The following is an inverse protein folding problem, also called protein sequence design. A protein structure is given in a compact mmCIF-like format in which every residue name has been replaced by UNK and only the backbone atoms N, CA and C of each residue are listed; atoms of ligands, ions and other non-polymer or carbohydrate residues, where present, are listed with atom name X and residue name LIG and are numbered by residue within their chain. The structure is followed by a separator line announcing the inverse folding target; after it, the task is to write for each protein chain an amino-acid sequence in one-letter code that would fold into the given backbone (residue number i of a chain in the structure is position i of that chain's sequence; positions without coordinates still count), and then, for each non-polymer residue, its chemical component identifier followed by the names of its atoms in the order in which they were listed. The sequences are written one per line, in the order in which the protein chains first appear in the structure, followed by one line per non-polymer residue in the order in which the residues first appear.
data_IF_039012337742
#
_entry.id   IF_039012337742
#
_cell.length_a   1.000
_cell.length_b   1.000
_cell.length_c   1.000
_cell.angle_alpha   90.00
_cell.angle_beta   90.00
_cell.angle_gamma   90.00
#
_symmetry.space_group_name_H-M   'P 1'
#
loop_
_entity.id
_entity.type
_entity.pdbx_description
1 polymer ?
#
# COMPACT_ATOMS: atom_id res chain seq x y z
N UNK A 1 -25.60 -2.60 -7.59
CA UNK A 1 -25.32 -3.20 -5.80
C UNK A 1 -24.33 -2.20 -5.17
N UNK A 2 -25.06 -1.38 -4.11
CA UNK A 2 -23.77 -0.37 -3.60
C UNK A 2 -23.00 -1.41 -2.93
N UNK A 3 -21.72 -0.99 -2.65
CA UNK A 3 -20.86 -1.78 -1.65
C UNK A 3 -20.85 -1.34 -0.63
N UNK A 4 -21.39 -2.88 0.56
CA UNK A 4 -21.71 -2.47 1.65
C UNK A 4 -20.24 -1.35 2.43
N UNK A 5 -20.77 -0.11 3.24
CA UNK A 5 -20.28 0.74 3.75
C UNK A 5 -18.72 0.61 4.92
N UNK A 6 -18.87 -0.64 5.13
CA UNK A 6 -18.00 -1.30 5.77
C UNK A 6 -16.61 -1.28 5.01
N UNK A 7 -16.54 -1.66 3.82
CA UNK A 7 -15.55 -1.91 2.75
C UNK A 7 -15.04 -0.66 2.76
N UNK A 8 -15.36 0.41 2.43
CA UNK A 8 -14.86 1.70 1.90
C UNK A 8 -14.14 2.30 4.04
N UNK A 9 -15.10 1.98 5.00
CA UNK A 9 -14.42 2.03 5.99
C UNK A 9 -12.96 1.25 6.17
N UNK A 10 -12.71 0.06 5.82
CA UNK A 10 -12.16 -1.24 5.64
C UNK A 10 -10.57 0.09 5.37
N UNK A 11 -10.57 0.29 4.24
CA UNK A 11 -9.76 1.05 3.06
C UNK A 11 -8.96 1.92 3.71
N UNK A 12 -9.89 2.89 4.65
CA UNK A 12 -9.36 3.96 5.47
C UNK A 12 -8.81 3.89 6.69
N UNK A 13 -9.30 2.75 7.21
CA UNK A 13 -8.46 2.00 8.24
C UNK A 13 -6.96 1.19 8.19
N UNK A 14 -6.99 0.58 6.95
CA UNK A 14 -5.84 0.40 6.45
C UNK A 14 -4.96 1.51 6.22
N UNK A 15 -5.48 2.54 5.36
CA UNK A 15 -4.77 3.65 4.99
C UNK A 15 -4.06 3.70 6.38
N UNK A 16 -4.82 4.39 7.45
CA UNK A 16 -4.25 4.94 8.50
C UNK A 16 -3.06 3.86 9.60
N UNK A 17 -3.44 2.60 9.79
CA UNK A 17 -2.71 2.16 10.08
C UNK A 17 -1.42 1.59 9.48
N UNK A 18 -1.39 1.89 7.73
CA UNK A 18 -0.30 1.15 7.38
C UNK A 18 0.52 2.80 7.35
N UNK A 19 0.31 4.10 7.34
CA UNK A 19 0.77 5.23 7.77
C UNK A 19 1.44 5.36 8.50
N UNK A 20 0.54 4.81 10.17
CA UNK A 20 1.53 4.58 11.70
C UNK A 20 2.79 3.49 11.45
N UNK A 21 2.25 2.45 10.56
CA UNK A 21 3.43 1.87 10.38
C UNK A 21 4.76 2.43 10.04
N UNK A 22 4.28 3.00 8.46
CA UNK A 22 5.19 3.52 7.74
C UNK A 22 6.24 4.44 8.68
N UNK A 23 5.59 5.03 9.52
CA UNK A 23 6.48 6.78 10.23
C UNK A 23 7.03 5.24 11.36
N UNK A 24 6.19 4.69 12.12
CA UNK A 24 7.52 3.71 13.13
C UNK A 24 8.74 3.18 12.41
N UNK A 25 8.39 2.51 11.35
CA UNK A 25 9.21 2.07 10.90
C UNK A 25 10.47 2.82 10.24
N UNK A 26 9.88 4.30 9.72
CA UNK A 26 11.15 4.80 9.25
C UNK A 26 11.65 5.53 10.42
N UNK A 27 11.45 6.06 11.51
CA UNK A 27 12.34 6.31 12.73
C UNK A 27 13.02 5.75 13.15
N UNK A 28 12.47 4.28 13.15
CA UNK A 28 13.62 3.40 13.39
C UNK A 28 14.69 2.77 12.49
N UNK A 29 14.35 2.90 11.61
CA UNK A 29 15.76 3.02 10.46
C UNK A 29 16.47 3.87 10.68
N UNK A 30 15.80 5.20 10.90
CA UNK A 30 16.31 6.53 10.99
C UNK A 30 17.78 6.38 12.16
N UNK A 31 17.11 5.91 13.02
CA UNK A 31 17.75 5.38 14.35
C UNK A 31 18.31 4.33 14.99
N UNK A 32 17.74 3.10 14.69
CA UNK A 32 18.07 1.67 15.01
C UNK A 32 18.71 1.16 14.23
N UNK A 33 18.81 1.50 12.76
CA UNK A 33 19.73 0.81 11.83
C UNK A 33 21.34 1.81 11.02
N UNK A 34 21.88 0.63 10.62
CA UNK A 34 23.18 1.45 9.73
C UNK A 34 22.71 1.82 8.59
N UNK A 35 24.03 2.81 8.76
CA UNK A 35 23.49 3.26 6.84
C UNK A 35 23.07 2.62 5.84
N UNK A 36 23.58 1.72 5.36
CA UNK A 36 23.45 0.53 4.48
C UNK A 36 22.32 -0.25 4.79
N UNK A 37 22.20 -0.53 5.82
CA UNK A 37 20.49 -1.42 6.19
C UNK A 37 18.94 -0.22 5.91
N UNK A 38 19.40 1.04 6.50
CA UNK A 38 18.56 2.43 6.13
C UNK A 38 18.22 2.51 5.09
N UNK A 39 19.43 2.35 3.53
CA UNK A 39 19.71 2.45 2.72
C UNK A 39 18.33 1.84 1.83
N UNK A 40 18.64 0.37 2.17
CA UNK A 40 18.02 -0.77 1.69
C UNK A 40 16.46 -1.17 1.94
N UNK A 41 16.22 -0.08 3.00
CA UNK A 41 14.84 -0.06 3.56
C UNK A 41 13.79 0.85 2.92
N UNK A 42 14.53 2.22 2.65
CA UNK A 42 14.35 3.32 2.75
C UNK A 42 13.08 3.33 1.20
N UNK A 43 13.16 2.40 0.40
CA UNK A 43 12.30 2.42 -1.07
C UNK A 43 11.21 1.42 -0.76
N UNK A 44 10.70 0.60 0.83
CA UNK A 44 9.73 -0.07 1.37
C UNK A 44 8.96 0.77 1.93
N UNK A 45 9.50 2.11 3.02
CA UNK A 45 9.47 2.81 3.76
C UNK A 45 8.48 4.10 2.93
N UNK A 46 8.91 4.55 1.74
CA UNK A 46 8.36 5.58 1.00
C UNK A 46 7.25 4.42 0.41
N UNK A 47 7.26 3.87 -0.32
CA UNK A 47 6.36 2.78 -1.28
C UNK A 47 4.84 2.54 -0.01
N UNK A 48 5.85 2.51 1.05
CA UNK A 48 4.28 2.58 2.12
C UNK A 48 3.45 3.46 2.81
N UNK A 49 4.25 4.31 3.24
CA UNK A 49 3.58 5.93 2.71
C UNK A 49 2.83 6.28 1.89
N UNK A 50 3.27 6.25 0.17
CA UNK A 50 3.03 6.48 -0.67
C UNK A 50 1.10 5.35 -0.29
N UNK A 51 1.31 4.74 -0.54
CA UNK A 51 0.01 3.60 -0.39
C UNK A 51 -0.84 3.35 0.61
N UNK A 52 -0.49 3.88 2.21
CA UNK A 52 -1.28 4.19 3.05
C UNK A 52 -1.98 5.80 2.56
N UNK A 53 -1.45 6.84 1.73
CA UNK A 53 -2.11 7.91 1.34
C UNK A 53 -3.61 7.54 0.49
N UNK A 54 -2.87 6.11 -0.80
CA UNK A 54 -3.24 6.06 -1.66
C UNK A 54 -5.17 5.29 -1.15
N UNK A 55 -4.49 4.15 -0.53
CA UNK A 55 -5.96 3.94 0.51
C UNK A 55 -6.72 4.32 1.27
N UNK A 56 -6.01 5.77 1.95
CA UNK A 56 -6.84 6.63 2.25
C UNK A 56 -7.81 7.58 1.23
N UNK A 57 -7.58 7.81 0.07
CA UNK A 57 -8.25 8.26 -0.88
C UNK A 57 -9.04 7.41 -1.63
N UNK A 58 -8.63 5.98 -1.54
CA UNK A 58 -9.61 5.40 -2.20
C UNK A 58 -10.56 5.03 -1.49
N UNK A 59 -10.56 5.07 0.13
CA UNK A 59 -11.75 5.26 1.07
C UNK A 59 -12.40 6.32 1.19
N UNK A 60 -12.10 7.14 0.83
CA UNK A 60 -13.33 8.75 0.81
C UNK A 60 -13.86 8.62 -0.34
N UNK A 61 -12.81 7.78 -1.84
CA UNK A 61 -14.00 7.85 -3.01
C UNK A 61 -15.12 7.12 -2.65
N UNK A 62 -14.80 5.83 -2.60
CA UNK A 62 -15.65 4.38 -1.78
C UNK A 62 -16.73 4.99 -0.97
N UNK A 63 -16.64 6.32 -0.07
CA UNK A 63 -17.79 6.63 0.07
C UNK A 63 -19.22 6.96 -0.77
N UNK A 64 -18.35 7.84 -1.84
CA UNK A 64 -18.82 8.69 -3.07
C UNK A 64 -19.16 7.79 -3.92
N UNK A 65 -18.77 6.29 -4.51
CA UNK A 65 -18.57 6.16 -6.37
C UNK A 65 -18.76 4.58 -5.55
N UNK A 66 -20.07 3.87 -6.22
CA UNK A 66 -20.13 2.58 -6.32
C UNK A 66 -19.44 1.80 -7.27
N UNK A 67 -19.15 0.84 -7.10
CA UNK A 67 -18.43 0.09 -8.13
C UNK A 67 -17.48 -1.05 -7.79
N UNK A 68 -17.12 -2.11 -8.46
CA UNK A 68 -15.76 -2.96 -8.06
C UNK A 68 -14.84 -2.38 -8.24
N UNK A 69 -14.41 -1.33 -9.26
CA UNK A 69 -13.09 -0.67 -9.61
C UNK A 69 -12.14 0.26 -7.93
N UNK A 70 -13.02 0.83 -7.22
CA UNK A 70 -12.64 1.53 -6.06
C UNK A 70 -12.08 0.38 -4.88
N UNK A 71 -13.18 -0.71 -5.22
CA UNK A 71 -12.30 -1.90 -3.97
C UNK A 71 -11.33 -2.41 -4.43
N UNK A 72 -11.23 -2.74 -5.77
CA UNK A 72 -9.82 -3.49 -6.54
C UNK A 72 -8.79 -2.50 -6.74
N UNK A 73 -8.79 -1.70 -6.54
CA UNK A 73 -8.01 -0.64 -6.42
C UNK A 73 -7.44 -0.03 -4.80
N UNK A 74 -8.49 -0.48 -3.89
CA UNK A 74 -8.30 -0.85 -2.79
C UNK A 74 -7.23 -1.80 -2.46
N UNK A 75 -7.89 -3.03 -2.60
CA UNK A 75 -7.56 -4.08 -2.51
C UNK A 75 -5.77 -4.41 -2.81
N UNK A 76 -5.56 -3.97 -4.25
CA UNK A 76 -4.20 -3.55 -5.24
C UNK A 76 -3.39 -3.03 -4.15
N UNK A 77 -3.67 -1.85 -3.48
CA UNK A 77 -2.57 -1.02 -2.29
C UNK A 77 -2.65 -1.77 -1.70
N UNK A 78 -3.26 -2.50 -0.73
CA UNK A 78 -3.02 -2.90 0.52
C UNK A 78 -2.36 -4.29 0.19
N UNK A 79 -2.99 -5.63 -0.40
CA UNK A 79 -2.02 -6.39 -0.82
C UNK A 79 -0.25 -5.94 -1.52
N UNK A 80 -0.65 -5.45 -2.39
CA UNK A 80 0.99 -5.11 -3.37
C UNK A 80 2.23 -4.07 -2.23
N UNK A 81 1.10 -3.09 -1.53
CA UNK A 81 2.49 -2.79 -0.40
C UNK A 81 2.55 -3.82 0.64
N UNK A 82 1.67 -4.53 1.03
CA UNK A 82 2.17 -5.73 2.11
C UNK A 82 3.20 -6.39 1.26
N UNK A 83 3.23 -7.31 -0.19
CA UNK A 83 4.16 -8.14 -0.19
C UNK A 83 5.06 -7.14 -0.82
N UNK A 84 5.35 -6.14 -1.75
CA UNK A 84 6.20 -5.39 -1.96
C UNK A 84 7.16 -5.47 -0.80
N UNK A 85 6.95 -4.22 0.81
CA UNK A 85 7.41 -3.41 1.54
C UNK A 85 7.84 -4.88 2.24
N UNK A 86 7.51 -6.19 2.61
CA UNK A 86 7.70 -7.07 2.89
C UNK A 86 8.71 -7.92 2.82
N UNK A 87 8.80 -8.10 1.23
CA UNK A 87 9.77 -8.60 0.52
C UNK A 87 11.15 -7.61 0.48
N UNK A 88 11.01 -6.50 0.16
CA UNK A 88 12.21 -5.78 0.61
C UNK A 88 12.72 -5.45 2.02
N UNK A 89 12.14 -5.71 3.11
CA UNK A 89 12.36 -5.66 4.51
C UNK A 89 12.89 -6.92 4.64
N UNK A 90 12.60 -8.44 3.89
CA UNK A 90 13.16 -9.35 4.46
C UNK A 90 14.51 -9.69 3.69
N UNK A 91 14.49 -9.04 2.45
CA UNK A 91 16.19 -9.11 1.76
C UNK A 91 17.09 -8.50 2.78
N UNK A 92 16.66 -7.20 3.45
CA UNK A 92 17.74 -6.39 4.04
C UNK A 92 17.87 -7.14 5.45
N UNK A 93 16.73 -7.30 6.32
CA UNK A 93 17.25 -7.77 7.78
C UNK A 93 17.56 -9.21 7.48
N UNK A 94 17.00 -10.22 6.88
CA UNK A 94 17.60 -12.04 6.84
C UNK A 94 18.50 -11.79 5.45
N UNK A 95 19.03 -11.16 4.91
CA UNK A 95 19.75 -11.29 3.83
C UNK A 95 19.76 -12.09 2.51
N UNK A 96 18.03 -12.63 2.44
CA UNK A 96 18.03 -13.59 1.41
C UNK A 96 16.87 -12.92 0.28
N UNK A 97 16.63 -13.37 -0.61
CA UNK A 97 15.78 -13.00 -1.31
C UNK A 97 14.19 -13.96 -1.22
N UNK A 98 13.11 -13.40 -1.05
CA UNK A 98 11.87 -14.31 -1.43
C UNK A 98 11.57 -14.15 -2.63
N UNK A 99 12.78 -13.77 -4.03
CA UNK A 99 12.49 -14.12 -5.08
C UNK A 99 11.40 -13.14 -5.79
N UNK A 100 10.49 -13.19 -6.61
CA UNK A 100 9.22 -12.73 -7.10
C UNK A 100 8.12 -12.00 -6.68
N UNK A 101 8.43 -12.07 -5.05
CA UNK A 101 7.72 -11.07 -4.31
C UNK A 101 7.31 -10.08 -4.14
N UNK A 102 8.74 -8.97 -4.43
CA UNK A 102 8.38 -7.68 -4.13
C UNK A 102 8.21 -7.46 -5.96
N UNK A 103 8.29 -7.89 -7.30
CA UNK A 103 7.75 -7.59 -8.18
C UNK A 103 6.35 -7.69 -8.60
N UNK A 104 6.10 -9.05 -7.99
CA UNK A 104 4.75 -9.26 -7.94
C UNK A 104 3.46 -8.31 -7.38
N UNK A 105 3.89 -7.68 -6.02
CA UNK A 105 3.60 -6.64 -5.56
C UNK A 105 3.67 -5.61 -5.94
N UNK A 106 4.96 -5.17 -6.66
CA UNK A 106 4.97 -4.04 -7.19
C UNK A 106 3.90 -3.84 -8.44
N UNK A 107 3.87 -4.56 -9.42
CA UNK A 107 2.82 -4.92 -10.69
C UNK A 107 1.44 -5.14 -9.69
N UNK A 108 1.57 -5.41 -8.57
CA UNK A 108 0.09 -5.25 -8.03
C UNK A 108 -0.41 -3.82 -7.52
N UNK A 109 0.46 -2.90 -6.80
CA UNK A 109 0.61 -1.45 -7.00
C UNK A 109 -0.19 -0.98 -7.85
N UNK A 110 0.70 -1.06 -9.27
CA UNK A 110 0.28 -0.55 -10.73
C UNK A 110 -0.94 -0.76 -10.82
N UNK A 111 -1.50 -1.70 -10.74
CA UNK A 111 -3.07 -2.38 -10.97
C UNK A 111 -3.71 -1.55 -10.45
N UNK A 112 -3.28 -1.60 -8.94
CA UNK A 112 -4.15 -0.27 -7.87
C UNK A 112 -4.52 0.90 -8.65
N UNK A 113 -3.06 1.40 -8.69
CA UNK A 113 -3.55 2.71 -9.33
C UNK A 113 -4.54 2.82 -10.80
N UNK A 114 -3.80 1.90 -11.69
CA UNK A 114 -5.14 1.60 -12.98
C UNK A 114 -6.56 1.70 -12.40
N UNK A 115 -7.25 0.67 -11.65
CA UNK A 115 -8.50 0.88 -11.57
C UNK A 115 -8.98 2.07 -10.68
N UNK A 116 -7.98 2.98 -9.76
CA UNK A 116 -8.48 4.10 -8.40
C UNK A 116 -8.69 5.19 -9.64
N UNK A 117 -7.79 5.02 -11.13
CA UNK A 117 -8.08 6.16 -12.55
C UNK A 117 -8.90 5.49 -13.04
N UNK A 118 -9.51 4.73 -12.94
CA UNK A 118 -11.02 3.73 -13.67
C UNK A 118 -12.11 4.42 -12.91
N UNK A 119 -12.24 4.18 -11.60
CA UNK A 119 -13.08 4.62 -10.68
C UNK A 119 -13.35 5.72 -10.55
N UNK A 120 -12.59 6.34 -10.30
CA UNK A 120 -12.93 8.41 -10.96
C UNK A 120 -13.13 8.92 -12.16
N UNK A 121 -12.75 7.85 -12.97
CA UNK A 121 -13.19 8.58 -14.44
C UNK A 121 -14.25 8.04 -15.21
N UNK A 122 -15.04 6.92 -14.39
CA UNK A 122 -16.19 6.13 -14.66
C UNK A 122 -17.22 7.46 -14.12
N UNK A 123 -18.38 7.71 -14.90
CA UNK A 123 -19.44 8.32 -14.80
C UNK A 123 -20.40 7.81 -13.76
N UNK A 124 -20.15 7.90 -12.29
CA UNK A 124 -21.66 7.16 -11.64
C UNK A 124 -22.90 7.17 -12.20
#
# INVERSE_FOLDING_TARGET
MMAPLWLSRLWLVLGALSGCVAVGLAAWAAHGLDAVQAAQVSSALTMQGWHALALLATGLLAERRSGPFVHLAGAGFALGALAFCFAVWWRALAGTSLGSVAPIGGTTLMLGWIFLAIAAARRA
#
